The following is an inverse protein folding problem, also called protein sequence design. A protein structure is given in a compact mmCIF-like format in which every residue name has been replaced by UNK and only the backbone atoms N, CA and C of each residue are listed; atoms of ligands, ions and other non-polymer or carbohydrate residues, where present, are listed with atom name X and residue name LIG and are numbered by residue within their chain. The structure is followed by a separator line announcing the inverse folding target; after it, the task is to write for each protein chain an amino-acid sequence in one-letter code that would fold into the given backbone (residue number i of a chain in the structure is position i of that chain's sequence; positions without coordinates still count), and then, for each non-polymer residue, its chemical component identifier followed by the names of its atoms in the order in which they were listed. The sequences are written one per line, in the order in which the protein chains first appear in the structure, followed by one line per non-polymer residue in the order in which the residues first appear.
data_IF_052339984910
#
_entry.id   IF_052339984910
#
_cell.length_a   1.000
_cell.length_b   1.000
_cell.length_c   1.000
_cell.angle_alpha   90.00
_cell.angle_beta   90.00
_cell.angle_gamma   90.00
#
_symmetry.space_group_name_H-M   'P 1'
#
loop_
_entity.id
_entity.type
_entity.pdbx_description
1 polymer ?
#
# COMPACT_ATOMS: atom_id res chain seq x y z
N UNK A 1 38.11 -24.65 -1.92
CA UNK A 1 38.87 -24.47 -0.60
C UNK A 1 38.77 -23.17 0.41
N UNK A 2 37.83 -23.15 1.59
CA UNK A 2 37.48 -22.35 2.49
C UNK A 2 36.51 -20.79 1.91
N UNK A 3 34.99 -20.55 2.41
CA UNK A 3 34.32 -20.54 3.79
C UNK A 3 34.96 -18.93 4.55
N UNK A 4 33.73 -18.90 5.10
CA UNK A 4 33.82 -18.27 6.50
C UNK A 4 34.25 -16.29 6.24
N UNK A 5 33.82 -15.52 6.50
CA UNK A 5 32.57 -14.93 7.17
C UNK A 5 32.49 -14.20 7.94
N UNK A 6 31.67 -13.32 8.65
CA UNK A 6 31.54 -12.02 9.15
C UNK A 6 31.70 -11.04 8.91
N UNK A 7 31.40 -9.78 8.51
CA UNK A 7 31.03 -8.68 10.05
C UNK A 7 30.46 -7.11 9.54
N UNK A 8 29.52 -6.82 10.17
CA UNK A 8 29.13 -5.20 10.48
C UNK A 8 30.24 -4.21 10.63
N UNK A 9 29.62 -3.19 9.91
CA UNK A 9 30.31 -1.81 10.30
C UNK A 9 30.18 -1.47 9.31
N UNK A 10 29.13 0.06 10.43
CA UNK A 10 30.05 1.73 10.12
C UNK A 10 28.64 2.51 9.27
N UNK A 11 27.58 2.63 9.68
CA UNK A 11 26.80 3.89 9.16
C UNK A 11 27.74 5.22 9.34
N UNK A 12 28.93 5.26 8.11
CA UNK A 12 30.30 6.65 8.82
C UNK A 12 29.06 7.78 7.94
N UNK A 13 28.28 8.56 9.17
CA UNK A 13 27.92 9.61 9.02
C UNK A 13 28.81 11.13 8.30
N UNK A 14 29.35 10.82 6.78
CA UNK A 14 30.23 11.09 6.39
C UNK A 14 30.43 13.59 6.64
N UNK A 15 29.86 13.94 7.92
CA UNK A 15 29.73 15.07 7.79
C UNK A 15 30.99 16.24 7.81
N UNK A 16 31.13 16.51 6.51
CA UNK A 16 32.49 17.41 6.23
C UNK A 16 31.81 18.69 6.09
N UNK A 17 32.50 19.50 7.50
CA UNK A 17 32.46 20.77 7.58
C UNK A 17 34.69 20.97 6.38
N UNK A 18 33.97 22.54 5.71
CA UNK A 18 35.18 23.16 5.41
C UNK A 18 34.57 24.76 5.30
N UNK A 19 35.28 25.03 6.57
CA UNK A 19 35.32 26.62 6.54
C UNK A 19 34.09 27.42 6.84
N UNK A 20 33.16 26.89 8.12
CA UNK A 20 33.03 27.46 9.02
C UNK A 20 31.60 27.91 8.67
N UNK A 21 30.98 27.66 7.35
CA UNK A 21 29.41 28.19 6.83
C UNK A 21 29.10 26.51 6.11
N UNK A 22 27.46 26.28 6.46
CA UNK A 22 27.29 25.06 5.97
C UNK A 22 26.69 25.75 4.44
N UNK A 23 27.18 25.11 3.57
CA UNK A 23 26.96 25.56 2.25
C UNK A 23 26.49 24.00 1.41
N UNK A 24 25.41 24.17 0.58
CA UNK A 24 24.91 23.18 0.36
C UNK A 24 26.09 23.26 -1.16
N UNK A 25 26.53 22.23 -1.43
CA UNK A 25 27.69 21.80 -2.25
C UNK A 25 26.59 22.14 -3.78
N UNK A 26 27.05 23.06 -5.13
CA UNK A 26 26.45 23.40 -6.11
C UNK A 26 26.82 22.10 -7.37
N UNK A 27 25.89 21.26 -7.60
CA UNK A 27 26.27 20.37 -8.27
C UNK A 27 25.22 18.95 -8.07
N UNK A 28 25.33 18.47 -6.93
CA UNK A 28 24.25 17.88 -6.88
C UNK A 28 22.62 17.97 -7.23
N UNK A 29 22.43 17.63 -8.64
CA UNK A 29 21.14 17.54 -8.68
C UNK A 29 20.37 16.18 -8.12
N UNK A 30 19.94 16.74 -6.74
CA UNK A 30 18.97 15.91 -6.27
C UNK A 30 17.97 16.02 -7.18
N UNK A 31 17.44 14.96 -7.49
CA UNK A 31 16.53 14.17 -7.99
C UNK A 31 15.03 14.78 -7.88
N UNK A 32 14.31 15.70 -6.54
CA UNK A 32 13.42 15.89 -6.35
C UNK A 32 12.65 15.72 -7.31
N UNK A 33 11.09 14.81 -6.89
CA UNK A 33 10.46 14.39 -7.86
C UNK A 33 10.68 13.11 -8.65
N UNK A 34 11.08 11.91 -8.06
CA UNK A 34 10.92 10.65 -8.56
C UNK A 34 8.99 10.68 -7.63
N UNK A 35 8.64 10.55 -8.98
CA UNK A 35 6.99 10.21 -8.62
C UNK A 35 7.10 8.69 -8.54
N UNK A 36 6.37 7.96 -7.59
CA UNK A 36 6.13 6.57 -6.89
C UNK A 36 5.33 5.89 -8.68
N UNK A 37 6.30 4.51 -8.64
CA UNK A 37 5.72 4.29 -10.20
C UNK A 37 4.38 3.65 -9.64
N UNK A 38 3.39 3.53 -9.84
CA UNK A 38 2.45 2.17 -9.41
C UNK A 38 2.81 0.67 -9.92
N UNK A 39 2.42 -0.24 -9.12
CA UNK A 39 2.55 -1.43 -9.37
C UNK A 39 1.56 -1.92 -9.87
N UNK A 40 1.43 -2.58 -10.63
CA UNK A 40 0.27 -3.05 -11.86
C UNK A 40 0.48 -4.68 -11.95
N UNK A 41 -0.83 -5.22 -10.95
CA UNK A 41 -0.96 -7.19 -11.20
C UNK A 41 -1.92 -7.36 -11.57
N UNK A 42 -1.91 -8.89 -12.03
CA UNK A 42 -3.94 -8.88 -12.09
C UNK A 42 -3.52 -10.55 -11.36
N UNK A 43 -4.62 -10.73 -10.62
CA UNK A 43 -5.37 -12.39 -10.18
C UNK A 43 -6.38 -12.57 -10.32
N UNK A 44 -6.71 -14.13 -9.92
CA UNK A 44 -7.89 -14.77 -10.06
C UNK A 44 -8.30 -14.83 -8.66
N UNK A 45 -10.05 -14.53 -8.74
CA UNK A 45 -10.81 -14.87 -7.47
C UNK A 45 -11.85 -15.73 -8.12
N UNK A 46 -12.18 -16.91 -7.13
CA UNK A 46 -13.08 -17.43 -7.20
C UNK A 46 -14.49 -16.49 -6.58
N UNK A 47 -15.44 -17.05 -7.07
CA UNK A 47 -16.99 -15.84 -7.00
C UNK A 47 -17.79 -16.50 -5.52
N UNK A 48 -16.78 -17.43 -5.13
CA UNK A 48 -17.37 -18.14 -3.92
C UNK A 48 -16.36 -17.25 -2.66
N UNK A 49 -15.61 -16.67 -3.20
CA UNK A 49 -14.69 -15.67 -2.23
C UNK A 49 -14.73 -14.93 -1.18
N UNK A 50 -14.63 -15.45 0.00
CA UNK A 50 -15.12 -14.14 0.99
C UNK A 50 -13.75 -12.82 1.28
N UNK A 51 -14.39 -11.69 2.10
CA UNK A 51 -13.80 -10.80 2.32
C UNK A 51 -12.26 -10.79 2.33
N UNK A 52 -12.17 -11.91 2.99
CA UNK A 52 -10.54 -11.79 3.93
C UNK A 52 -9.79 -12.60 2.73
N UNK A 53 -10.52 -13.60 2.51
CA UNK A 53 -9.57 -14.48 1.37
C UNK A 53 -9.15 -13.70 0.34
N UNK A 54 -10.09 -12.79 -0.54
CA UNK A 54 -9.95 -11.81 -1.50
C UNK A 54 -8.93 -10.81 -0.81
N UNK A 55 -8.99 -10.10 0.34
CA UNK A 55 -8.02 -9.40 0.87
C UNK A 55 -6.28 -10.07 1.37
N UNK A 56 -6.16 -11.53 1.18
CA UNK A 56 -5.11 -12.17 1.61
C UNK A 56 -4.85 -12.51 0.28
N UNK A 57 -5.30 -13.06 -1.02
CA UNK A 57 -4.81 -12.87 -2.20
C UNK A 57 -4.39 -11.54 -2.60
N UNK A 58 -4.92 -10.62 -2.21
CA UNK A 58 -4.67 -9.18 -3.00
C UNK A 58 -2.86 -9.01 -2.46
N UNK A 59 -2.55 -9.49 -0.70
CA UNK A 59 -1.85 -8.97 -0.31
C UNK A 59 -0.74 -10.40 -0.75
N UNK A 60 -0.93 -11.26 -0.64
CA UNK A 60 -0.05 -11.86 -1.57
C UNK A 60 0.42 -11.55 -3.11
N UNK A 61 -0.41 -11.10 -3.47
CA UNK A 61 -0.38 -10.57 -4.66
C UNK A 61 0.68 -9.51 -4.74
N UNK A 62 0.48 -8.74 -4.09
CA UNK A 62 1.29 -7.34 -3.85
C UNK A 62 2.71 -7.55 -3.35
N UNK A 63 3.17 -8.59 -2.71
CA UNK A 63 4.24 -9.30 -1.72
C UNK A 63 5.20 -7.63 -0.50
N UNK A 64 4.08 -7.10 -0.29
CA UNK A 64 3.91 -5.91 0.97
C UNK A 64 3.82 -5.98 2.12
N UNK A 65 4.75 -6.54 2.75
CA UNK A 65 4.43 -6.60 4.19
C UNK A 65 3.97 -5.48 4.91
N UNK A 66 4.23 -4.35 4.88
CA UNK A 66 3.87 -2.81 5.05
C UNK A 66 2.32 -2.66 5.06
N UNK A 67 1.39 -3.68 4.58
CA UNK A 67 -0.01 -3.31 4.23
C UNK A 67 -0.76 -4.57 4.88
N UNK A 68 -1.80 -4.15 5.59
CA UNK A 68 -1.76 -5.17 6.74
C UNK A 68 -3.86 -4.55 6.60
N UNK A 69 -4.44 -5.64 6.99
CA UNK A 69 -6.04 -5.43 7.24
C UNK A 69 -6.52 -6.56 8.27
N UNK A 70 -7.68 -6.16 8.96
CA UNK A 70 -8.49 -6.79 9.98
C UNK A 70 -9.60 -6.84 10.19
N UNK A 71 -10.25 -7.93 10.14
CA UNK A 71 -12.11 -8.34 9.70
C UNK A 71 -12.99 -8.12 11.07
N UNK A 72 -13.53 -7.07 11.96
CA UNK A 72 -14.23 -7.43 12.86
C UNK A 72 -15.60 -8.24 12.73
N UNK A 73 -15.74 -8.63 13.75
CA UNK A 73 -16.88 -9.54 13.91
C UNK A 73 -18.36 -8.70 12.93
N UNK A 74 -18.37 -7.67 13.39
CA UNK A 74 -19.81 -6.62 12.55
C UNK A 74 -19.49 -6.76 11.37
N UNK A 75 -18.54 -6.98 10.71
CA UNK A 75 -18.41 -6.76 9.49
C UNK A 75 -17.44 -6.08 8.55
N UNK A 76 -16.86 -5.21 9.88
CA UNK A 76 -16.87 -3.98 8.97
C UNK A 76 -14.75 -4.72 9.33
N UNK A 77 -14.29 -3.86 7.92
CA UNK A 77 -12.32 -3.97 7.59
C UNK A 77 -12.30 -2.43 8.13
N UNK A 78 -10.89 -3.26 9.03
CA UNK A 78 -10.16 -2.13 9.24
C UNK A 78 -8.41 -2.02 8.35
N UNK A 79 -8.26 -1.38 8.20
CA UNK A 79 -6.94 -0.95 7.18
C UNK A 79 -5.98 -0.49 7.39
N UNK A 80 -5.15 -0.57 6.78
CA UNK A 80 -3.68 0.41 6.99
C UNK A 80 -3.74 1.33 5.13
N UNK A 81 -4.61 0.70 4.41
CA UNK A 81 -4.94 1.20 3.21
C UNK A 81 -6.16 1.49 2.85
N UNK A 82 -6.17 1.67 1.67
CA UNK A 82 -7.45 2.19 0.96
C UNK A 82 -7.66 1.22 -0.38
N UNK A 83 -8.77 0.38 -0.56
CA UNK A 83 -9.13 -0.38 -1.49
C UNK A 83 -10.34 0.34 -2.23
N UNK A 84 -10.14 0.38 -3.60
CA UNK A 84 -11.02 1.04 -4.16
C UNK A 84 -11.47 0.24 -6.01
N UNK A 85 -12.44 0.07 -5.95
CA UNK A 85 -13.06 -0.51 -7.10
C UNK A 85 -13.85 0.01 -8.06
N UNK A 86 -13.22 -0.24 -9.32
CA UNK A 86 -14.32 -0.29 -10.42
C UNK A 86 -14.57 -0.87 -12.00
N UNK A 87 -15.69 -0.78 -12.31
CA UNK A 87 -16.38 -1.75 -13.19
C UNK A 87 -15.76 -1.20 -14.14
N UNK A 88 -14.96 -1.54 -15.24
CA UNK A 88 -14.72 -1.36 -16.84
C UNK A 88 -16.74 -1.20 -17.31
N UNK A 89 -16.28 -0.08 -18.32
CA UNK A 89 -17.68 -0.14 -19.03
C UNK A 89 -19.32 -0.12 -18.15
N UNK A 90 -19.01 0.88 -17.13
CA UNK A 90 -20.41 0.68 -16.43
C UNK A 90 -19.94 2.20 -15.58
N UNK A 91 -21.03 2.24 -14.57
CA UNK A 91 -20.80 4.00 -14.06
C UNK A 91 -20.09 3.39 -12.33
N UNK A 92 -19.97 2.20 -12.51
CA UNK A 92 -19.64 1.84 -11.01
C UNK A 92 -17.80 2.46 -10.98
N UNK A 93 -17.17 3.49 -10.36
CA UNK A 93 -16.03 3.59 -10.45
C UNK A 93 -15.67 4.32 -8.81
N UNK A 94 -14.87 4.25 -8.72
CA UNK A 94 -13.93 4.94 -7.62
C UNK A 94 -14.38 4.07 -5.86
N UNK A 95 -15.58 2.91 -5.75
CA UNK A 95 -16.30 2.80 -4.46
C UNK A 95 -14.82 1.76 -3.70
N UNK A 96 -15.41 2.41 -2.85
CA UNK A 96 -14.69 2.06 -1.61
C UNK A 96 -15.20 0.65 -0.84
N UNK A 97 -13.61 0.07 -0.46
CA UNK A 97 -14.54 -1.48 0.13
C UNK A 97 -14.17 -1.68 1.63
N UNK A 98 -15.28 -1.26 2.49
CA UNK A 98 -14.83 -0.96 4.01
C UNK A 98 -15.46 -2.19 4.77
N UNK A 99 -16.53 -2.83 3.98
CA UNK A 99 -17.35 -4.20 4.70
C UNK A 99 -17.45 -5.73 3.89
N UNK A 100 -18.35 -6.09 4.35
CA UNK A 100 -18.64 -7.66 3.88
C UNK A 100 -19.85 -7.20 2.47
N UNK A 101 -20.59 -6.13 2.96
CA UNK A 101 -21.51 -5.86 1.92
C UNK A 101 -21.01 -5.23 1.14
N UNK A 102 -20.15 -3.93 0.90
CA UNK A 102 -19.53 -3.36 -0.06
C UNK A 102 -19.08 -4.73 -1.21
N UNK A 103 -18.52 -5.70 -0.62
CA UNK A 103 -17.62 -6.85 -1.11
C UNK A 103 -18.77 -7.57 -1.76
N UNK A 104 -19.83 -7.83 -1.33
CA UNK A 104 -21.12 -8.90 -1.52
C UNK A 104 -21.70 -7.88 -3.23
N UNK A 105 -21.78 -6.69 -2.64
CA UNK A 105 -22.46 -5.82 -3.88
C UNK A 105 -21.00 -5.72 -5.24
N UNK A 106 -19.73 -5.65 -4.93
CA UNK A 106 -18.72 -5.92 -5.95
C UNK A 106 -18.98 -7.20 -6.42
N UNK A 107 -19.31 -8.48 -5.87
CA UNK A 107 -19.20 -9.38 -6.89
C UNK A 107 -20.58 -9.72 -7.31
N UNK A 108 -21.81 -9.10 -6.65
CA UNK A 108 -22.89 -9.42 -7.59
C UNK A 108 -23.18 -8.46 -8.78
N UNK A 109 -22.08 -7.42 -9.29
CA UNK A 109 -21.99 -6.38 -10.05
C UNK A 109 -21.14 -6.78 -11.01
N UNK A 110 -20.19 -7.82 -10.77
CA UNK A 110 -19.08 -8.55 -11.23
C UNK A 110 -19.76 -9.77 -12.06
N UNK A 111 -20.14 -10.94 -11.38
CA UNK A 111 -20.67 -12.09 -11.65
C UNK A 111 -21.50 -11.83 -12.95
N UNK A 112 -22.94 -10.92 -12.84
CA UNK A 112 -23.67 -10.84 -13.76
C UNK A 112 -22.85 -10.51 -15.04
N UNK A 113 -22.04 -9.90 -15.48
CA UNK A 113 -21.28 -9.52 -16.53
C UNK A 113 -20.89 -10.79 -17.46
N UNK A 114 -20.67 -11.04 -19.22
CA UNK A 114 -20.62 -11.79 -19.84
C UNK A 114 -18.78 -12.05 -19.89
N UNK A 115 -18.24 -10.71 -19.15
CA UNK A 115 -17.05 -10.82 -18.73
C UNK A 115 -16.49 -10.42 -17.78
N UNK A 116 -16.49 -11.30 -16.44
CA UNK A 116 -15.99 -10.50 -15.11
C UNK A 116 -14.91 -9.93 -15.12
N UNK A 117 -14.80 -8.47 -14.79
CA UNK A 117 -13.07 -7.87 -15.28
C UNK A 117 -13.26 -6.43 -13.84
N UNK A 118 -12.87 -6.16 -13.19
CA UNK A 118 -12.61 -5.31 -12.12
C UNK A 118 -11.59 -4.45 -11.82
N UNK A 119 -11.41 -3.20 -12.06
CA UNK A 119 -9.69 -2.76 -11.37
C UNK A 119 -10.13 -2.32 -10.09
N UNK A 120 -9.09 -2.71 -9.24
CA UNK A 120 -8.88 -2.51 -8.00
C UNK A 120 -8.06 -1.35 -7.85
N UNK A 121 -8.26 -0.31 -7.28
CA UNK A 121 -6.67 0.32 -6.48
C UNK A 121 -6.70 0.39 -5.50
N UNK A 122 -5.25 0.18 -4.79
CA UNK A 122 -4.61 0.18 -3.73
C UNK A 122 -4.22 1.25 -2.91
N UNK A 123 -4.07 1.90 -2.10
CA UNK A 123 -3.18 2.95 -1.73
C UNK A 123 -2.87 2.89 -0.04
N UNK A 124 -1.30 2.64 -0.29
CA UNK A 124 -1.34 2.79 1.23
C UNK A 124 -1.37 3.94 2.22
N UNK A 125 -2.48 3.85 3.06
CA UNK A 125 -2.70 5.31 4.07
C UNK A 125 -1.62 5.24 5.37
N UNK A 126 -0.49 6.24 4.88
CA UNK A 126 0.46 6.38 6.14
C UNK A 126 -0.07 7.06 7.09
N UNK A 127 -0.74 6.68 8.16
CA UNK A 127 -0.72 7.19 9.60
C UNK A 127 0.50 8.01 10.11
N UNK A 128 0.75 8.97 9.70
CA UNK A 128 1.33 10.48 10.61
C UNK A 128 1.05 9.88 12.03
N UNK A 129 2.59 9.30 12.18
CA UNK A 129 2.68 9.27 14.33
C UNK A 129 2.23 10.62 14.59
N UNK A 130 1.04 11.00 14.95
CA UNK A 130 0.52 12.52 15.68
C UNK A 130 1.87 12.74 16.79
N UNK A 131 2.43 13.90 16.36
CA UNK A 131 3.09 14.34 17.13
C UNK A 131 2.81 14.67 18.70
N UNK A 132 2.89 13.88 19.45
CA UNK A 132 2.90 14.00 20.58
C UNK A 132 2.16 15.11 21.45
N UNK A 133 1.31 15.46 21.83
CA UNK A 133 0.32 16.78 22.03
C UNK A 133 1.35 17.61 23.12
N UNK A 134 2.50 18.50 22.69
CA UNK A 134 3.08 18.97 23.72
C UNK A 134 1.97 19.53 24.44
N UNK A 135 1.23 19.17 25.66
CA UNK A 135 0.88 19.40 26.84
C UNK A 135 0.97 20.69 27.29
N UNK A 136 0.57 21.85 26.86
CA UNK A 136 0.66 23.33 27.55
C UNK A 136 0.03 23.36 28.61
N UNK A 137 0.71 22.58 29.75
CA UNK A 137 -0.11 23.59 31.25
C UNK A 137 -0.48 24.86 31.30
#
# INVERSE_FOLDING_TARGET
MNSDDGSEAGYEHNEFLYNGRKGIMPGVKHRKNAKPKPLNTVFYVHEDTNLETFFNCLLDTLKDKSIGFECYKNGDLYTNFKAEYSIPCTNIKNVAIYSADDYSSLMEHTVKKAHPEVKLTVMEIKVSPLAPDQGVC
#
